data_IF_362295660742
#
_entry.id   IF_362295660742
#
_cell.length_a   1.000
_cell.length_b   1.000
_cell.length_c   1.000
_cell.angle_alpha   90.00
_cell.angle_beta   90.00
_cell.angle_gamma   90.00
#
_symmetry.space_group_name_H-M   'P 1'
#
loop_
_entity.id
_entity.type
_entity.pdbx_description
1 polymer ?
#
# COMPACT_ATOMS: atom_id res chain seq x y z
N UNK A 1 92.36 33.68 -11.94
CA UNK A 1 90.57 33.76 -11.61
C UNK A 1 90.33 32.42 -11.07
N UNK A 2 89.97 32.25 -9.46
CA UNK A 2 89.32 31.42 -9.19
C UNK A 2 87.49 31.35 -9.57
N UNK A 3 87.13 30.48 -9.80
CA UNK A 3 85.58 30.20 -9.45
C UNK A 3 85.23 28.57 -9.69
N UNK A 4 84.34 27.76 -9.04
CA UNK A 4 84.97 26.61 -8.55
C UNK A 4 83.34 25.66 -9.59
N UNK A 5 83.77 24.27 -9.57
CA UNK A 5 83.05 23.19 -9.53
C UNK A 5 81.92 23.44 -8.78
N UNK A 6 80.48 22.70 -9.66
CA UNK A 6 79.55 22.05 -8.59
C UNK A 6 78.88 21.25 -8.84
N UNK A 7 78.84 20.11 -8.45
CA UNK A 7 77.60 18.78 -8.35
C UNK A 7 76.85 18.18 -9.54
N UNK A 8 76.91 16.76 -9.64
CA UNK A 8 76.59 16.17 -10.66
C UNK A 8 75.37 15.67 -9.56
N UNK A 9 73.96 16.09 -10.07
CA UNK A 9 72.97 15.73 -9.46
C UNK A 9 72.57 14.19 -9.72
N UNK A 10 72.47 13.61 -8.88
CA UNK A 10 71.96 12.13 -9.12
C UNK A 10 70.77 12.00 -9.17
N UNK A 11 69.89 11.91 -9.95
CA UNK A 11 68.74 11.51 -10.25
C UNK A 11 68.14 10.32 -9.93
N UNK A 12 67.56 9.87 -8.50
CA UNK A 12 67.04 8.74 -7.90
C UNK A 12 65.77 8.78 -9.08
N UNK A 13 65.03 7.13 -9.27
CA UNK A 13 63.30 7.34 -9.74
C UNK A 13 62.72 7.42 -8.25
N UNK A 14 61.71 8.05 -8.62
CA UNK A 14 61.24 7.70 -7.20
C UNK A 14 60.28 6.32 -7.49
N UNK A 15 60.76 5.88 -6.27
CA UNK A 15 60.20 4.77 -5.17
C UNK A 15 58.79 4.61 -6.15
N UNK A 16 58.64 3.13 -6.46
CA UNK A 16 57.23 2.16 -6.43
C UNK A 16 56.16 2.53 -5.75
N UNK A 17 55.40 3.15 -6.54
CA UNK A 17 54.06 3.18 -6.17
C UNK A 17 53.45 1.13 -6.54
N UNK A 18 53.77 0.55 -5.40
CA UNK A 18 53.03 -1.19 -5.30
C UNK A 18 52.07 -0.67 -4.46
N UNK A 19 50.39 -0.32 -4.46
CA UNK A 19 49.49 -0.64 -4.18
C UNK A 19 49.34 -1.74 -5.64
N UNK A 20 48.88 -3.04 -4.63
CA UNK A 20 47.27 -3.77 -5.59
C UNK A 20 46.66 -2.40 -6.13
N UNK A 21 46.36 -2.96 -7.72
CA UNK A 21 45.14 -2.04 -8.79
C UNK A 21 43.72 -2.26 -7.24
N UNK A 22 43.10 -1.04 -6.72
CA UNK A 22 41.97 -0.80 -6.25
C UNK A 22 41.00 -2.20 -7.32
N UNK A 23 40.94 -3.55 -6.53
CA UNK A 23 39.99 -4.35 -7.44
C UNK A 23 38.68 -3.79 -6.87
N UNK A 24 37.49 -3.27 -7.17
CA UNK A 24 36.53 -3.26 -6.35
C UNK A 24 35.93 -4.83 -5.67
N UNK A 25 35.36 -4.48 -4.39
CA UNK A 25 35.38 -5.59 -3.28
C UNK A 25 34.50 -6.56 -4.06
N UNK A 26 35.05 -8.09 -3.46
CA UNK A 26 34.37 -9.31 -3.92
C UNK A 26 32.71 -9.05 -3.97
N UNK A 27 32.60 -9.11 -5.15
CA UNK A 27 30.42 -9.36 -5.12
C UNK A 27 29.60 -9.17 -3.90
N UNK A 28 30.59 -10.40 -3.19
CA UNK A 28 29.59 -11.33 -2.17
C UNK A 28 30.02 -9.93 -1.06
N UNK A 29 31.12 -9.59 -0.66
CA UNK A 29 31.37 -8.51 0.25
C UNK A 29 30.88 -7.26 0.08
N UNK A 30 30.30 -6.81 -1.20
CA UNK A 30 29.40 -5.86 -1.93
C UNK A 30 28.10 -5.94 -1.35
N UNK A 31 27.69 -6.90 -1.63
CA UNK A 31 26.30 -7.49 -1.27
C UNK A 31 26.16 -7.55 0.16
N UNK A 32 26.93 -8.44 1.25
CA UNK A 32 26.56 -7.90 2.49
C UNK A 32 26.71 -6.45 2.84
N UNK A 33 27.44 -5.66 2.33
CA UNK A 33 27.56 -4.23 2.69
C UNK A 33 26.33 -3.29 2.29
N UNK A 34 26.12 -3.54 0.81
CA UNK A 34 24.91 -2.87 0.31
C UNK A 34 23.27 -3.42 1.25
N UNK A 35 23.27 -4.62 1.95
CA UNK A 35 22.32 -5.34 2.62
C UNK A 35 22.36 -5.07 3.75
N UNK A 36 23.60 -4.43 4.37
CA UNK A 36 23.54 -3.65 5.81
C UNK A 36 23.14 -2.25 5.55
N UNK A 37 23.14 -1.79 4.68
CA UNK A 37 23.12 -0.07 4.55
C UNK A 37 21.53 0.00 4.27
N UNK A 38 20.97 -0.70 3.42
CA UNK A 38 19.72 -0.47 2.85
C UNK A 38 18.82 -0.63 5.02
N UNK A 39 19.26 -1.63 5.15
CA UNK A 39 18.88 -2.29 6.27
C UNK A 39 18.51 -1.36 7.17
N UNK A 40 19.84 -0.70 7.67
CA UNK A 40 19.95 0.65 8.72
C UNK A 40 19.53 2.13 7.60
N UNK A 41 19.36 1.77 7.11
CA UNK A 41 18.56 3.39 6.29
C UNK A 41 16.83 3.23 6.58
N UNK A 42 16.17 1.65 6.63
CA UNK A 42 14.85 1.66 6.91
C UNK A 42 14.75 1.54 8.51
N UNK A 43 15.84 1.31 9.71
CA UNK A 43 15.71 1.10 10.80
C UNK A 43 15.62 3.20 11.27
N UNK A 44 16.50 3.92 10.37
CA UNK A 44 16.19 5.63 10.85
C UNK A 44 15.15 5.66 9.74
N UNK A 45 14.33 5.37 8.92
CA UNK A 45 12.90 5.39 8.47
C UNK A 45 11.94 5.46 9.26
N UNK A 46 12.04 4.23 10.19
CA UNK A 46 11.44 3.62 11.81
C UNK A 46 11.39 4.65 12.66
N UNK A 47 12.52 5.32 12.78
CA UNK A 47 12.79 6.30 14.06
C UNK A 47 12.00 7.37 13.51
N UNK A 48 11.20 7.72 12.84
CA UNK A 48 10.02 8.86 12.81
C UNK A 48 10.66 10.12 12.18
N UNK A 49 11.84 10.07 11.58
CA UNK A 49 12.60 11.44 11.02
C UNK A 49 12.90 11.64 9.39
N UNK A 50 12.25 10.90 8.77
CA UNK A 50 12.41 11.16 7.65
C UNK A 50 11.17 10.88 6.56
N UNK A 51 10.89 11.77 5.52
CA UNK A 51 9.42 11.60 4.63
C UNK A 51 10.03 10.51 4.13
N UNK A 52 9.29 10.16 2.31
CA UNK A 52 9.33 8.81 1.62
C UNK A 52 10.79 9.06 1.08
N UNK A 53 11.26 7.97 1.13
CA UNK A 53 12.95 7.62 0.80
C UNK A 53 12.96 6.71 -0.62
N UNK A 54 14.03 7.10 -1.12
CA UNK A 54 14.35 6.04 -2.78
C UNK A 54 15.72 6.18 -2.36
N UNK A 55 16.06 4.51 -2.97
CA UNK A 55 17.36 3.84 -2.68
C UNK A 55 17.54 3.04 -3.71
N UNK A 56 18.60 3.15 -4.61
CA UNK A 56 18.89 2.30 -5.55
C UNK A 56 18.97 0.75 -5.10
N UNK A 57 18.44 0.06 -5.26
CA UNK A 57 18.42 -1.76 -4.55
C UNK A 57 18.10 -2.44 -5.94
N UNK A 58 19.47 -3.49 -5.90
CA UNK A 58 19.70 -4.44 -7.56
C UNK A 58 18.89 -5.73 -6.68
N UNK A 59 18.22 -6.06 -7.58
CA UNK A 59 17.75 -7.76 -7.77
C UNK A 59 18.06 -8.39 -6.48
N UNK A 60 19.20 -8.48 -6.63
CA UNK A 60 20.22 -9.72 -5.51
C UNK A 60 19.92 -9.29 -3.74
N UNK A 61 20.37 -7.84 -3.89
CA UNK A 61 20.26 -7.51 -2.41
C UNK A 61 18.47 -7.23 -2.11
N UNK A 62 17.48 -7.18 -3.00
CA UNK A 62 16.59 -7.38 -2.94
C UNK A 62 15.96 -8.23 -2.39
N UNK A 63 16.42 -9.87 -2.64
CA UNK A 63 16.25 -11.04 -2.83
C UNK A 63 17.11 -11.11 -1.08
N UNK A 64 17.63 -10.37 -0.61
CA UNK A 64 18.49 -10.89 0.73
C UNK A 64 17.23 -10.27 1.85
N UNK A 65 17.11 -9.17 1.34
CA UNK A 65 16.34 -8.48 2.47
C UNK A 65 14.65 -8.46 2.21
N UNK A 66 14.13 -9.04 1.33
CA UNK A 66 12.95 -8.39 1.13
C UNK A 66 12.00 -9.31 2.08
N UNK A 67 12.32 -10.75 2.41
CA UNK A 67 12.02 -11.43 3.50
C UNK A 67 11.40 -11.07 4.74
N UNK A 68 12.94 -10.18 5.10
CA UNK A 68 13.19 -9.75 6.09
C UNK A 68 11.66 -8.21 6.33
N UNK A 69 11.99 -7.80 5.67
CA UNK A 69 11.13 -6.51 5.35
C UNK A 69 9.64 -6.76 5.45
N UNK A 70 9.43 -7.36 4.25
CA UNK A 70 7.58 -7.97 4.23
C UNK A 70 6.80 -8.51 5.20
N UNK A 71 7.52 -8.62 6.10
CA UNK A 71 7.14 -9.09 7.42
C UNK A 71 6.88 -8.08 8.22
N UNK A 72 6.95 -6.83 8.15
CA UNK A 72 6.79 -6.02 8.89
C UNK A 72 5.98 -4.72 8.28
N UNK A 73 4.94 -5.11 9.06
CA UNK A 73 3.43 -4.63 9.00
C UNK A 73 3.29 -2.91 9.19
N UNK A 74 4.81 -2.40 9.41
CA UNK A 74 4.32 -0.53 9.70
C UNK A 74 5.15 -0.10 8.57
N UNK A 75 6.09 -0.76 8.04
CA UNK A 75 6.31 -0.27 6.47
C UNK A 75 5.95 -0.45 5.58
N UNK A 76 5.02 0.49 4.63
CA UNK A 76 4.98 0.47 3.14
C UNK A 76 5.89 0.49 2.29
N UNK A 77 6.14 -0.20 1.56
CA UNK A 77 7.35 -0.19 0.39
C UNK A 77 6.68 -0.68 -0.32
N UNK A 78 7.17 0.08 -1.75
CA UNK A 78 7.53 -0.56 -3.26
C UNK A 78 8.93 -0.68 -3.87
N UNK A 79 8.79 -1.57 -4.56
CA UNK A 79 10.20 -2.31 -4.89
C UNK A 79 10.07 -2.46 -6.98
N UNK A 80 10.92 -1.85 -7.19
CA UNK A 80 10.68 -1.48 -8.64
C UNK A 80 12.01 -2.45 -9.58
N UNK A 81 11.55 -3.39 -9.99
CA UNK A 81 12.95 -4.44 -10.05
C UNK A 81 13.35 -4.10 -11.56
N UNK A 82 12.49 -3.52 -12.62
CA UNK A 82 12.72 -2.70 -13.67
C UNK A 82 13.73 -1.74 -13.91
N UNK A 83 14.03 -0.58 -12.36
CA UNK A 83 14.22 0.33 -12.76
C UNK A 83 15.67 -0.26 -10.89
N UNK A 84 15.92 -0.92 -10.50
CA UNK A 84 16.29 -1.74 -9.56
C UNK A 84 16.26 -0.38 -8.06
N UNK A 85 14.77 -0.56 -7.64
CA UNK A 85 14.51 0.98 -7.21
C UNK A 85 13.47 0.60 -5.78
N UNK A 86 14.46 0.38 -4.54
CA UNK A 86 13.39 0.45 -3.29
C UNK A 86 12.87 2.35 -3.18
N UNK A 87 11.28 2.60 -2.91
CA UNK A 87 10.35 3.19 -1.95
C UNK A 87 10.31 2.78 -0.71
N UNK A 88 10.63 3.68 0.13
CA UNK A 88 9.89 3.28 1.31
C UNK A 88 9.11 4.54 2.01
N UNK A 89 7.77 4.40 1.62
CA UNK A 89 6.45 5.51 1.75
C UNK A 89 6.12 5.66 3.27
N UNK A 90 6.08 6.49 3.67
CA UNK A 90 5.57 7.60 5.18
C UNK A 90 4.22 8.23 4.13
N UNK A 91 2.92 7.27 4.78
CA UNK A 91 1.98 7.84 4.35
C UNK A 91 1.48 9.19 5.32
N UNK A 92 1.09 10.07 4.86
CA UNK A 92 0.44 11.42 5.41
C UNK A 92 -0.87 11.19 6.38
N UNK A 93 -1.28 12.08 7.31
CA UNK A 93 -2.58 12.00 7.25
C UNK A 93 -3.34 12.54 6.58
N UNK A 94 -2.95 13.43 5.59
CA UNK A 94 -4.11 13.81 4.35
C UNK A 94 -4.38 12.75 3.49
N UNK A 95 -3.14 12.12 3.20
CA UNK A 95 -3.17 10.57 2.10
C UNK A 95 -3.67 9.57 2.96
N UNK A 96 -3.59 9.20 4.33
CA UNK A 96 -4.23 7.92 5.30
C UNK A 96 -5.80 8.87 5.00
N UNK A 97 -6.12 9.80 5.40
CA UNK A 97 -7.82 10.13 5.15
C UNK A 97 -8.30 10.21 4.11
N UNK A 98 -7.96 11.22 3.01
CA UNK A 98 -8.13 10.75 1.55
C UNK A 98 -8.79 9.94 1.21
N UNK A 99 -7.87 8.63 1.11
CA UNK A 99 -7.61 7.27 0.77
C UNK A 99 -8.90 6.36 1.41
N UNK A 100 -9.06 6.55 2.91
CA UNK A 100 -10.56 6.12 3.47
C UNK A 100 -11.56 6.85 3.05
N UNK A 101 -11.86 8.09 2.84
CA UNK A 101 -12.42 8.68 2.05
C UNK A 101 -13.36 8.13 1.38
N UNK A 102 -12.36 7.87 0.09
CA UNK A 102 -12.70 7.41 -1.15
C UNK A 102 -13.00 5.72 -1.40
N UNK A 103 -12.53 5.07 -0.63
CA UNK A 103 -12.69 3.38 -0.35
C UNK A 103 -13.75 3.31 0.25
N UNK A 104 -14.09 4.10 1.62
CA UNK A 104 -15.43 4.12 2.14
C UNK A 104 -16.53 4.24 0.97
N UNK A 105 -16.96 5.68 0.13
CA UNK A 105 -17.69 5.53 -0.86
C UNK A 105 -17.95 4.85 -2.26
N UNK A 106 -16.37 4.07 -2.34
CA UNK A 106 -16.88 3.24 -3.32
C UNK A 106 -17.69 1.76 -2.38
N UNK A 107 -17.01 1.55 -1.17
CA UNK A 107 -17.93 0.44 -0.46
C UNK A 107 -19.25 0.36 -0.26
N UNK A 108 -19.57 1.66 0.08
CA UNK A 108 -20.71 2.46 0.41
C UNK A 108 -21.62 2.05 -0.43
N UNK A 109 -21.42 2.18 -1.68
CA UNK A 109 -22.47 2.16 -3.44
C UNK A 109 -22.14 0.82 -3.72
N UNK A 110 -21.20 0.19 -3.31
CA UNK A 110 -20.99 -1.34 -3.72
C UNK A 110 -22.39 -2.10 -2.44
N UNK A 111 -22.43 -1.76 -1.28
CA UNK A 111 -23.38 -2.17 -0.22
C UNK A 111 -24.39 -1.49 -0.36
N UNK A 112 -24.92 -0.61 -1.29
CA UNK A 112 -26.10 -0.12 -2.15
C UNK A 112 -26.74 -0.86 -3.39
N UNK A 113 -25.23 -1.25 -4.10
CA UNK A 113 -26.06 -2.65 -4.98
C UNK A 113 -26.06 -3.70 -4.95
N UNK A 114 -25.61 -3.95 -3.86
CA UNK A 114 -25.57 -5.19 -2.72
C UNK A 114 -27.30 -5.52 -2.05
N UNK A 115 -27.77 -4.52 -2.05
CA UNK A 115 -29.19 -4.36 -1.40
C UNK A 115 -30.10 -4.29 -2.45
N UNK A 116 -30.02 -4.35 -3.79
CA UNK A 116 -30.78 -4.54 -5.12
C UNK A 116 -31.20 -6.14 -5.25
N UNK A 117 -31.55 -6.16 -6.82
CA UNK A 117 -32.06 -7.74 -6.98
C UNK A 117 -31.52 -7.99 -8.22
N UNK A 118 -30.76 -9.70 -8.10
CA UNK A 118 -30.27 -9.80 -9.52
C UNK A 118 -28.91 -10.28 -9.50
N UNK A 119 -28.25 -10.68 -10.51
CA UNK A 119 -26.83 -11.45 -10.54
C UNK A 119 -25.55 -10.14 -10.07
N UNK A 120 -26.30 -8.82 -10.64
CA UNK A 120 -25.62 -7.76 -9.97
C UNK A 120 -25.30 -7.39 -8.22
N UNK A 121 -26.38 -7.53 -8.01
CA UNK A 121 -26.15 -7.66 -6.56
C UNK A 121 -25.89 -8.80 -5.74
N UNK A 122 -26.26 -9.64 -6.23
CA UNK A 122 -25.23 -11.31 -5.57
C UNK A 122 -23.94 -11.02 -5.96
N UNK A 123 -23.48 -10.61 -7.01
CA UNK A 123 -21.91 -10.48 -7.35
C UNK A 123 -21.33 -9.11 -6.39
N UNK A 124 -21.80 -7.72 -6.56
CA UNK A 124 -21.58 -7.03 -5.02
C UNK A 124 -21.48 -7.55 -3.81
N UNK A 125 -22.43 -8.42 -3.26
CA UNK A 125 -22.25 -8.42 -1.89
C UNK A 125 -20.95 -9.79 -2.02
N UNK A 126 -20.33 -10.04 -2.69
CA UNK A 126 -19.05 -10.93 -2.24
C UNK A 126 -17.86 -10.26 -3.10
N UNK A 127 -18.07 -8.50 -3.09
CA UNK A 127 -16.94 -7.42 -3.22
C UNK A 127 -16.32 -7.41 -1.49
N UNK A 128 -15.26 -6.88 -1.48
CA UNK A 128 -14.35 -7.18 -0.17
C UNK A 128 -13.76 -5.73 -0.36
N UNK A 129 -13.02 -4.50 0.65
CA UNK A 129 -11.94 -4.01 0.42
C UNK A 129 -11.16 -4.79 1.33
N UNK A 130 -9.99 -5.13 0.58
CA UNK A 130 -8.91 -5.76 1.47
C UNK A 130 -7.85 -4.97 1.56
N UNK A 131 -7.75 -4.02 1.76
CA UNK A 131 -7.02 -2.45 2.08
C UNK A 131 -5.76 -2.72 1.69
N UNK A 132 -4.49 -2.69 2.21
CA UNK A 132 -3.26 -2.12 1.81
C UNK A 132 -2.38 -3.66 1.98
N UNK A 133 -3.15 -4.34 1.40
CA UNK A 133 -2.13 -5.97 1.61
C UNK A 133 -1.17 -6.03 0.69
N UNK A 134 0.04 -6.25 0.93
CA UNK A 134 1.00 -6.76 0.22
C UNK A 134 0.80 -7.35 -1.31
N UNK A 135 0.39 -7.08 -2.67
CA UNK A 135 0.19 -7.73 -3.68
C UNK A 135 1.84 -8.15 -4.23
N UNK A 136 2.01 -9.71 -4.10
CA UNK A 136 3.08 -9.95 -5.10
C UNK A 136 3.07 -10.28 -6.98
N UNK A 137 3.75 -10.25 -7.03
CA UNK A 137 3.80 -10.08 -8.99
C UNK A 137 3.90 -11.71 -8.89
N UNK A 138 3.20 -12.34 -10.06
CA UNK A 138 3.48 -13.46 -10.40
C UNK A 138 4.26 -13.88 -11.24
N UNK A 139 4.85 -12.35 -11.96
CA UNK A 139 6.20 -12.13 -13.30
C UNK A 139 7.44 -11.81 -12.08
N UNK A 140 8.43 -12.24 -11.90
CA UNK A 140 9.45 -11.93 -10.73
C UNK A 140 10.13 -10.67 -11.81
N UNK A 141 9.50 -10.04 -13.20
CA UNK A 141 9.96 -9.40 -13.45
C UNK A 141 9.45 -7.90 -13.15
N UNK A 142 8.66 -8.16 -12.30
CA UNK A 142 7.22 -6.70 -12.05
C UNK A 142 7.98 -6.91 -10.02
N UNK A 143 7.14 -6.24 -9.35
CA UNK A 143 7.48 -5.10 -8.65
C UNK A 143 6.55 -6.24 -7.29
N UNK A 144 7.11 -5.94 -6.29
CA UNK A 144 5.99 -6.48 -4.63
C UNK A 144 5.85 -5.16 -4.30
N UNK A 145 4.61 -4.87 -4.49
CA UNK A 145 4.03 -3.53 -3.51
C UNK A 145 2.86 -3.42 -2.61
N UNK A 146 2.84 -2.32 -1.87
CA UNK A 146 1.89 -2.16 -1.07
C UNK A 146 0.73 -1.12 -1.40
N UNK A 147 -0.68 -1.06 -1.73
CA UNK A 147 -1.39 -0.81 -2.51
C UNK A 147 -2.06 0.38 -0.69
N UNK A 148 -2.29 1.34 -1.44
CA UNK A 148 -3.10 1.67 -0.43
C UNK A 148 -4.65 1.47 0.12
N UNK A 149 -5.31 1.18 -1.31
CA UNK A 149 -6.61 0.18 -1.11
C UNK A 149 -6.58 -1.03 -2.19
N UNK A 150 -7.26 -1.97 -1.86
CA UNK A 150 -7.19 -2.93 -2.83
C UNK A 150 -9.04 -3.66 -2.59
N UNK A 151 -9.47 -4.00 -3.89
CA UNK A 151 -10.82 -4.62 -3.76
C UNK A 151 -10.88 -6.08 -4.66
N UNK A 152 -11.44 -7.37 -3.63
CA UNK A 152 -11.11 -8.46 -4.22
C UNK A 152 -13.10 -8.95 -4.14
N UNK A 153 -13.04 -9.34 -5.26
CA UNK A 153 -14.21 -10.48 -4.79
C UNK A 153 -14.02 -11.67 -4.90
N UNK A 154 -14.89 -12.61 -3.77
CA UNK A 154 -14.38 -13.62 -2.81
C UNK A 154 -13.88 -14.48 -3.62
N UNK A 155 -14.39 -14.38 -4.65
CA UNK A 155 -14.46 -16.13 -5.65
C UNK A 155 -13.15 -15.61 -6.74
N UNK A 156 -12.68 -14.60 -6.67
CA UNK A 156 -11.31 -13.89 -7.83
C UNK A 156 -10.23 -14.52 -6.28
N UNK A 157 -9.07 -15.25 -7.45
CA UNK A 157 -7.83 -15.50 -6.40
C UNK A 157 -7.14 -14.48 -5.87
N UNK A 158 -7.27 -12.91 -6.31
CA UNK A 158 -6.51 -11.45 -5.90
C UNK A 158 -7.10 -10.57 -6.08
N UNK A 159 -6.84 -9.45 -5.38
CA UNK A 159 -7.23 -8.02 -5.58
C UNK A 159 -7.63 -7.89 -7.15
N UNK A 160 -8.45 -7.32 -7.49
CA UNK A 160 -8.63 -6.78 -9.26
C UNK A 160 -8.60 -5.60 -9.50
N UNK A 161 -9.14 -4.33 -8.10
CA UNK A 161 -9.14 -3.15 -8.62
C UNK A 161 -7.81 -2.59 -7.24
N UNK A 162 -7.08 -1.90 -7.54
CA UNK A 162 -5.97 -1.16 -6.24
C UNK A 162 -6.26 0.24 -6.68
N UNK A 163 -6.14 1.10 -5.73
CA UNK A 163 -5.70 2.43 -5.52
C UNK A 163 -4.54 2.78 -4.67
N UNK A 164 -4.30 4.09 -5.50
CA UNK A 164 -2.97 4.26 -5.28
C UNK A 164 -2.82 6.02 -5.02
N UNK A 165 -2.28 6.27 -4.12
CA UNK A 165 -2.52 7.67 -3.49
C UNK A 165 -1.26 8.39 -3.52
N UNK A 166 -0.91 9.36 -4.80
CA UNK A 166 0.89 9.77 -4.78
C UNK A 166 0.95 11.14 -4.71
N UNK A 167 1.97 11.60 -4.33
CA UNK A 167 2.41 12.82 -4.21
C UNK A 167 2.72 13.33 -5.51
N UNK A 168 2.44 14.55 -6.47
CA UNK A 168 2.55 15.47 -7.43
C UNK A 168 3.84 15.36 -8.13
N UNK A 169 5.23 15.30 -7.54
CA UNK A 169 6.30 14.69 -7.64
C UNK A 169 6.72 13.83 -8.60
N UNK A 170 5.72 12.65 -8.56
CA UNK A 170 5.76 11.08 -9.02
C UNK A 170 4.52 10.91 -9.82
N UNK A 171 3.82 11.63 -10.59
CA UNK A 171 2.58 11.27 -11.70
C UNK A 171 3.20 9.80 -12.48
N UNK A 172 4.65 10.24 -13.15
CA UNK A 172 5.14 9.59 -13.98
C UNK A 172 5.67 8.11 -13.49
N UNK A 173 5.64 8.01 -12.04
CA UNK A 173 5.88 6.39 -10.89
C UNK A 173 4.38 5.57 -11.11
N UNK A 174 3.31 6.83 -11.28
CA UNK A 174 2.18 6.36 -10.88
C UNK A 174 1.71 5.33 -11.95
N UNK A 175 2.19 6.08 -13.41
CA UNK A 175 2.24 4.92 -14.85
C UNK A 175 2.84 4.36 -14.19
N UNK A 176 3.98 3.68 -14.23
CA UNK A 176 4.85 2.36 -14.25
C UNK A 176 4.16 1.59 -12.75
N UNK A 177 3.93 2.15 -11.80
CA UNK A 177 3.12 1.23 -10.27
C UNK A 177 2.15 0.31 -11.23
N UNK A 178 1.01 1.47 -11.84
CA UNK A 178 0.09 1.05 -12.95
C UNK A 178 0.24 -0.35 -13.83
N UNK A 179 2.04 -0.35 -14.70
CA UNK A 179 1.92 -1.23 -15.45
C UNK A 179 2.83 -2.50 -14.52
N UNK A 180 3.24 -2.12 -13.02
CA UNK A 180 3.78 -3.18 -12.32
C UNK A 180 2.12 -4.00 -11.85
N UNK A 181 1.67 -3.25 -11.17
CA UNK A 181 0.53 -4.21 -10.96
C UNK A 181 -0.37 -4.81 -11.95
N UNK A 182 -0.64 -4.27 -13.10
CA UNK A 182 -1.49 -4.67 -14.37
C UNK A 182 -0.38 -6.07 -14.80
N UNK A 183 0.15 -5.29 -15.57
CA UNK A 183 1.38 -6.69 -16.10
C UNK A 183 1.88 -7.75 -15.17
N UNK A 184 2.36 -7.18 -13.88
CA UNK A 184 3.02 -8.34 -13.22
C UNK A 184 1.68 -9.12 -12.65
N UNK A 185 0.67 -8.97 -12.27
CA UNK A 185 -0.66 -10.17 -11.77
C UNK A 185 -0.77 -10.93 -13.02
N UNK A 186 -0.36 -10.72 -14.27
CA UNK A 186 -0.64 -11.46 -15.72
C UNK A 186 -2.27 -10.83 -15.65
N UNK A 187 -2.37 -9.81 -15.68
CA UNK A 187 -3.98 -8.91 -15.86
C UNK A 187 -4.59 -9.26 -14.72
N UNK A 188 -5.04 -9.96 -13.88
CA UNK A 188 -5.51 -10.27 -12.73
C UNK A 188 -6.08 -9.27 -12.20
N UNK A 189 -5.23 -7.73 -11.95
CA UNK A 189 -5.57 -6.88 -11.84
C UNK A 189 -5.75 -6.08 -12.99
N UNK A 190 -7.46 -5.93 -12.83
CA UNK A 190 -7.82 -5.16 -14.36
C UNK A 190 -7.81 -3.98 -14.24
N UNK A 191 -7.74 -3.20 -12.45
CA UNK A 191 -8.09 -1.57 -12.94
C UNK A 191 -7.07 -1.22 -11.47
N UNK A 192 -5.91 0.00 -12.23
CA UNK A 192 -5.39 0.53 -11.09
C UNK A 192 -6.02 2.49 -10.94
N UNK A 193 -6.73 2.33 -10.19
CA UNK A 193 -6.88 4.36 -9.75
C UNK A 193 -5.58 4.91 -9.15
N UNK A 194 -5.12 5.93 -9.80
CA UNK A 194 -3.90 6.80 -8.85
C UNK A 194 -4.83 8.48 -8.79
N UNK A 195 -4.28 8.28 -8.09
CA UNK A 195 -4.85 9.70 -7.43
C UNK A 195 -3.35 10.53 -6.97
N UNK A 196 -3.50 11.87 -7.78
CA UNK A 196 -1.94 12.31 -7.69
C UNK A 196 -2.58 13.74 -7.02
N UNK A 197 -1.66 14.18 -5.63
CA UNK A 197 -1.71 15.32 -5.00
C UNK A 197 -0.97 16.25 -4.72
N UNK A 198 -0.87 17.34 -4.91
CA UNK A 198 0.47 18.14 -4.96
C UNK A 198 0.31 19.17 -3.70
N UNK A 199 1.58 18.59 -2.52
CA UNK A 199 1.56 19.70 -1.71
C UNK A 199 2.47 20.59 -1.10
N UNK A 200 3.04 20.58 -2.20
CA UNK A 200 3.97 22.08 -1.88
C UNK A 200 4.47 22.86 -3.09
N UNK A 201 3.61 22.43 -4.40
CA UNK A 201 4.10 23.68 -5.55
C UNK A 201 3.03 24.30 -5.57
N UNK A 202 1.88 23.90 -5.65
CA UNK A 202 0.01 24.22 -5.79
C UNK A 202 -0.55 23.58 -5.17
N UNK A 203 -1.89 23.76 -5.29
CA UNK A 203 -3.26 22.69 -4.67
C UNK A 203 -3.39 22.14 -5.88
N UNK A 204 -2.97 21.72 -6.91
CA UNK A 204 -3.58 20.62 -7.76
C UNK A 204 -3.44 19.26 -7.45
N UNK A 205 -4.51 18.63 -7.76
CA UNK A 205 -5.02 17.15 -7.40
C UNK A 205 -5.84 16.67 -8.94
N UNK A 206 -5.34 15.40 -8.90
CA UNK A 206 -5.71 14.70 -10.35
C UNK A 206 -6.15 13.40 -10.07
N UNK A 207 -6.74 12.75 -10.58
CA UNK A 207 -6.98 11.11 -10.60
C UNK A 207 -7.01 10.57 -12.27
N UNK A 208 -5.73 9.40 -12.17
CA UNK A 208 -6.11 8.76 -13.67
C UNK A 208 -6.16 6.99 -13.27
N UNK A 209 -6.70 6.36 -14.10
CA UNK A 209 -7.40 4.98 -14.15
C UNK A 209 -6.73 4.63 -15.11
N UNK A 210 -5.97 3.16 -15.06
CA UNK A 210 -5.44 2.65 -15.77
C UNK A 210 -6.17 1.42 -16.15
N UNK A 211 -5.68 0.40 -17.28
CA UNK A 211 -6.55 -0.37 -17.67
C UNK A 211 -5.56 -0.98 -18.80
N UNK A 212 -5.53 -2.70 -19.01
CA UNK A 212 -4.78 -3.50 -19.87
C UNK A 212 -5.61 -3.30 -21.46
N UNK A 213 -4.95 -2.91 -22.79
CA UNK A 213 -5.65 -2.76 -23.80
C UNK A 213 -4.13 -4.05 -24.80
N UNK A 214 -4.63 -4.79 -25.74
CA UNK A 214 -4.44 -5.36 -26.71
C UNK A 214 -4.32 -4.32 -27.86
N UNK A 215 -3.09 -3.96 -28.11
CA UNK A 215 -2.27 -3.26 -28.87
C UNK A 215 -1.96 -4.31 -30.07
N UNK A 216 -1.15 -3.55 -31.56
CA UNK A 216 -0.48 -4.61 -32.89
C UNK A 216 -1.12 -5.09 -33.42
N UNK A 217 -0.82 -5.55 -34.16
CA UNK A 217 -0.82 -6.35 -35.35
C UNK A 217 -1.80 -7.98 -34.72
N UNK A 218 -2.58 -8.69 -35.64
CA UNK A 218 -3.09 -10.05 -34.55
C UNK A 218 -1.86 -10.58 -34.49
N UNK A 219 -0.72 -11.04 -35.30
CA UNK A 219 0.17 -11.90 -35.24
C UNK A 219 1.27 -11.55 -33.98
N UNK A 220 1.25 -10.32 -33.19
CA UNK A 220 2.13 -9.59 -32.51
C UNK A 220 1.33 -8.71 -31.48
N UNK A 221 0.19 -9.45 -30.85
CA UNK A 221 -0.70 -8.51 -30.14
C UNK A 221 -0.17 -8.60 -29.08
N UNK A 222 0.46 -7.36 -27.93
CA UNK A 222 0.70 -7.32 -26.98
C UNK A 222 -0.15 -6.33 -25.55
N UNK A 223 0.04 -6.89 -24.56
CA UNK A 223 -0.93 -6.19 -23.32
C UNK A 223 0.19 -4.75 -23.27
N UNK A 224 -0.61 -3.66 -23.55
CA UNK A 224 -0.27 -2.37 -23.15
C UNK A 224 -1.16 -1.88 -21.99
N UNK A 225 -0.33 -1.01 -21.00
CA UNK A 225 -1.36 -0.51 -20.04
C UNK A 225 -1.49 0.99 -20.75
N UNK A 226 -2.19 1.38 -20.49
CA UNK A 226 -2.66 2.86 -20.70
C UNK A 226 -4.21 3.87 -20.04
N UNK A 227 -4.28 5.04 -19.80
CA UNK A 227 -4.92 5.50 -19.24
C UNK A 227 -5.90 5.63 -19.84
N UNK A 228 -7.19 5.35 -19.55
CA UNK A 228 -8.69 5.26 -19.92
C UNK A 228 -9.24 6.65 -19.58
N UNK A 229 -8.75 6.85 -18.54
CA UNK A 229 -8.75 8.46 -17.80
C UNK A 229 -7.29 8.55 -17.44
N UNK A 230 -7.18 9.90 -17.87
CA UNK A 230 -6.04 10.26 -17.94
C UNK A 230 -5.63 12.00 -16.89
N UNK A 231 -5.28 11.89 -15.52
CA UNK A 231 -4.73 13.13 -15.14
C UNK A 231 -6.01 14.20 -15.41
N UNK A 232 -7.26 13.86 -14.78
CA UNK A 232 -8.71 14.17 -14.87
C UNK A 232 -8.41 15.08 -13.26
N UNK A 233 -8.62 16.35 -13.56
CA UNK A 233 -8.33 17.03 -12.47
C UNK A 233 -9.47 17.62 -12.02
N UNK A 234 -9.64 16.89 -10.50
CA UNK A 234 -10.90 17.45 -9.77
C UNK A 234 -10.61 18.90 -8.59
N UNK A 235 -9.09 19.31 -8.57
CA UNK A 235 -8.71 20.21 -7.90
C UNK A 235 -7.67 20.91 -8.76
N UNK A 236 -7.91 22.29 -8.83
CA UNK A 236 -6.84 23.42 -9.70
C UNK A 236 -5.69 23.67 -8.37
N UNK A 237 -4.96 24.28 -9.68
CA UNK A 237 -3.47 24.87 -8.84
C UNK A 237 -3.56 25.92 -8.11
N UNK A 238 -5.16 26.97 -8.33
CA UNK A 238 -5.55 27.77 -7.08
C UNK A 238 -5.98 27.25 -5.84
N UNK A 239 -6.31 26.46 -6.14
CA UNK A 239 -7.41 25.25 -5.01
C UNK A 239 -8.68 25.22 -5.19
N UNK A 240 -9.61 26.06 -6.42
CA UNK A 240 -11.05 25.97 -6.89
C UNK A 240 -11.14 24.44 -7.28
N UNK A 241 -12.24 23.71 -6.69
CA UNK A 241 -13.01 22.75 -7.57
C UNK A 241 -12.77 22.32 -8.65
N UNK A 242 -12.54 21.15 -9.49
CA UNK A 242 -13.46 21.10 -11.33
C UNK A 242 -14.76 21.38 -11.38
N UNK A 243 -15.17 21.91 -12.15
CA UNK A 243 -16.61 22.34 -12.71
C UNK A 243 -17.01 21.01 -13.65
N UNK A 244 -17.90 20.34 -13.39
CA UNK A 244 -18.38 19.31 -14.23
C UNK A 244 -19.43 18.54 -13.33
N UNK A 245 -20.85 18.32 -13.44
CA UNK A 245 -21.40 17.39 -12.98
C UNK A 245 -21.17 15.90 -13.49
N UNK A 246 -20.80 15.56 -14.78
CA UNK A 246 -20.75 14.09 -14.63
C UNK A 246 -19.17 13.85 -14.82
N UNK A 247 -18.35 14.68 -13.98
CA UNK A 247 -16.54 14.76 -13.98
C UNK A 247 -16.06 13.46 -12.79
N UNK A 248 -16.01 12.70 -13.26
CA UNK A 248 -15.60 11.67 -11.58
C UNK A 248 -15.02 10.44 -12.44
N UNK A 249 -14.66 9.73 -10.88
CA UNK A 249 -13.99 8.17 -11.30
C UNK A 249 -15.14 7.27 -11.68
N UNK A 250 -14.92 6.53 -12.46
CA UNK A 250 -16.03 5.45 -12.67
C UNK A 250 -15.44 4.04 -12.94
N UNK A 251 -16.06 3.37 -11.97
CA UNK A 251 -15.68 1.49 -12.25
C UNK A 251 -16.67 0.72 -12.40
N UNK A 252 -16.92 -0.09 -12.87
CA UNK A 252 -17.76 -0.95 -13.16
C UNK A 252 -17.79 -1.95 -12.59
N UNK A 253 -19.18 -2.74 -11.78
CA UNK A 253 -18.87 -4.25 -11.06
C UNK A 253 -17.60 -5.02 -11.48
N UNK A 254 -17.94 -5.15 -12.98
CA UNK A 254 -16.80 -5.80 -13.64
C UNK A 254 -15.45 -5.72 -13.42
N UNK A 255 -15.06 -4.44 -13.24
CA UNK A 255 -13.79 -4.34 -12.72
C UNK A 255 -13.70 -5.21 -11.09
N UNK A 256 -14.43 -5.43 -10.42
CA UNK A 256 -14.52 -5.57 -9.40
C UNK A 256 -13.79 -7.72 -9.03
N UNK A 257 -13.75 -8.34 -10.02
CA UNK A 257 -13.68 -9.52 -10.43
C UNK A 257 -12.28 -9.76 -11.48
N UNK A 258 -11.83 -11.10 -11.55
CA UNK A 258 -11.40 -11.47 -12.43
C UNK A 258 -12.29 -12.18 -13.63
N UNK A 259 -11.39 -12.08 -15.16
CA UNK A 259 -13.05 -12.43 -16.24
C UNK A 259 -13.25 -14.09 -15.81
N UNK A 260 -12.67 -14.93 -15.26
CA UNK A 260 -13.26 -16.31 -15.47
C UNK A 260 -14.72 -15.90 -14.15
N UNK A 261 -14.33 -15.29 -13.00
CA UNK A 261 -15.36 -15.18 -11.81
C UNK A 261 -16.71 -13.87 -12.90
N UNK A 262 -16.18 -13.45 -13.57
CA UNK A 262 -17.47 -12.27 -13.99
C UNK A 262 -17.89 -12.76 -14.82
N UNK A 263 -17.26 -14.14 -15.93
CA UNK A 263 -18.44 -14.92 -16.60
C UNK A 263 -19.26 -15.62 -15.71
N UNK A 264 -18.79 -16.28 -14.41
CA UNK A 264 -19.99 -16.81 -13.57
C UNK A 264 -21.35 -16.60 -13.35
N UNK A 265 -21.22 -15.15 -13.72
CA UNK A 265 -22.30 -13.90 -13.62
C UNK A 265 -23.06 -13.59 -14.56
N UNK A 266 -24.68 -13.75 -14.97
CA UNK A 266 -25.06 -12.73 -15.88
C UNK A 266 -25.33 -11.18 -15.68
N UNK A 267 -25.54 -10.65 -16.59
CA UNK A 267 -26.14 -9.35 -16.40
C UNK A 267 -25.57 -8.37 -15.33
N UNK A 268 -24.11 -8.35 -15.16
CA UNK A 268 -23.81 -8.11 -13.88
C UNK A 268 -23.26 -6.15 -14.09
N UNK A 269 -24.42 -5.36 -14.63
CA UNK A 269 -24.54 -4.11 -14.74
C UNK A 269 -24.87 -3.49 -13.48
N UNK A 270 -23.45 -2.56 -13.52
CA UNK A 270 -23.34 -1.12 -12.40
C UNK A 270 -22.35 -0.53 -12.66
N UNK A 271 -22.59 0.64 -12.29
CA UNK A 271 -21.70 1.37 -12.04
C UNK A 271 -21.38 1.91 -10.47
N UNK A 272 -20.23 1.96 -10.33
CA UNK A 272 -19.81 2.82 -9.21
C UNK A 272 -18.84 4.09 -9.67
N UNK A 273 -19.35 5.25 -8.96
CA UNK A 273 -19.45 6.66 -9.34
C UNK A 273 -18.62 7.97 -8.23
N UNK A 274 -17.74 8.08 -8.54
CA UNK A 274 -17.34 8.95 -7.13
C UNK A 274 -17.13 10.40 -7.85
N UNK A 275 -17.71 11.24 -8.07
CA UNK A 275 -17.44 13.16 -8.43
C UNK A 275 -16.48 13.72 -8.06
N UNK A 276 -16.03 14.10 -9.11
CA UNK A 276 -14.66 15.32 -8.70
C UNK A 276 -14.87 16.28 -7.24
N UNK A 277 -16.28 16.52 -7.41
CA UNK A 277 -16.53 17.40 -6.09
C UNK A 277 -16.55 16.55 -4.85
N UNK A 278 -17.09 15.33 -5.07
CA UNK A 278 -16.69 14.35 -3.64
C UNK A 278 -15.17 14.24 -3.49
N UNK A 279 -14.12 13.58 -4.71
CA UNK A 279 -12.99 14.19 -4.76
C UNK A 279 -12.59 15.17 -3.71
N UNK A 280 -12.43 16.34 -4.46
CA UNK A 280 -12.35 17.31 -3.85
C UNK A 280 -12.21 17.72 -1.99
N UNK A 281 -13.88 17.43 -1.63
CA UNK A 281 -14.33 17.59 -0.53
C UNK A 281 -13.45 16.61 0.24
N UNK A 282 -13.46 15.27 -0.38
CA UNK A 282 -12.44 14.45 0.83
C UNK A 282 -11.00 14.60 1.35
N UNK A 283 -10.45 15.39 0.23
CA UNK A 283 -8.96 16.56 -0.36
C UNK A 283 -9.11 17.53 1.34
N UNK A 284 -10.28 18.68 0.85
CA UNK A 284 -10.20 19.92 1.86
C UNK A 284 -10.40 19.16 3.19
N UNK A 285 -11.63 18.02 3.77
CA UNK A 285 -11.38 17.64 4.79
C UNK A 285 -10.13 17.24 5.46
N UNK A 286 -9.66 16.02 4.70
CA UNK A 286 -8.27 15.49 4.80
C UNK A 286 -7.16 16.60 5.63
N UNK A 287 -7.01 17.66 4.93
CA UNK A 287 -6.38 18.79 5.20
C UNK A 287 -6.68 19.26 6.26
N UNK A 288 -7.93 19.55 6.76
CA UNK A 288 -8.83 19.80 8.00
C UNK A 288 -8.78 19.44 9.23
N UNK A 289 -8.34 18.11 9.05
CA UNK A 289 -8.33 17.24 10.10
C UNK A 289 -6.34 17.12 10.37
N UNK A 290 -5.24 17.39 9.04
CA UNK A 290 -3.85 17.13 9.49
C UNK A 290 -3.69 18.53 10.05
N UNK A 291 -4.50 19.33 9.90
CA UNK A 291 -4.01 21.07 10.36
C UNK A 291 -4.64 21.36 12.03
N UNK A 292 -5.77 20.44 11.99
CA UNK A 292 -6.21 20.36 13.19
C UNK A 292 -5.13 19.58 14.54
N UNK A 293 -4.72 18.51 14.06
CA UNK A 293 -3.63 17.26 14.30
C UNK A 293 -2.28 18.32 14.91
N UNK A 294 -1.91 19.11 13.97
CA UNK A 294 -0.71 19.86 14.12
C UNK A 294 -0.95 20.79 15.04
N UNK A 295 -2.10 21.79 15.07
CA UNK A 295 -1.97 22.78 15.92
C UNK A 295 -2.69 22.22 17.29
N UNK A 296 -3.25 20.85 17.76
CA UNK A 296 -3.86 20.78 18.84
C UNK A 296 -2.41 20.16 19.42
N UNK A 297 -1.47 20.79 20.25
CA UNK A 297 -1.23 20.04 21.74
C UNK A 297 -2.05 19.70 22.36
N UNK A 298 -1.68 18.54 22.96
CA UNK A 298 -2.66 18.04 24.24
C UNK A 298 -2.37 18.85 24.94
N UNK A 299 -3.41 19.58 25.78
CA UNK A 299 -3.00 19.95 27.32
C UNK A 299 -2.49 18.85 28.06
N UNK A 300 -1.20 18.89 28.35
CA UNK A 300 -0.65 18.70 29.44
C UNK A 300 -1.10 18.40 30.99
N UNK A 301 -2.43 17.20 30.94
CA UNK A 301 -2.98 17.77 31.98
C UNK A 301 -1.79 17.42 33.38
N UNK A 302 -1.72 18.15 34.61
CA UNK A 302 -0.33 18.59 34.79
C UNK A 302 -0.64 17.49 36.20
N UNK A 303 -1.86 16.97 36.66
CA UNK A 303 -2.01 16.58 37.92
C UNK A 303 -2.25 15.15 37.98
N UNK A 304 -1.95 14.29 37.08
CA UNK A 304 -2.02 13.09 37.23
C UNK A 304 -0.78 12.35 36.75
N UNK A 305 0.38 11.51 37.23
CA UNK A 305 1.42 11.24 36.46
C UNK A 305 1.02 9.79 35.75
N UNK A 306 0.57 9.71 34.54
CA UNK A 306 1.10 8.49 33.75
C UNK A 306 2.03 7.86 33.84
N UNK A 307 1.91 6.60 34.57
CA UNK A 307 3.21 5.32 34.79
C UNK A 307 2.97 4.14 33.35
N UNK A 308 3.74 4.31 32.65
CA UNK A 308 4.14 3.29 31.65
C UNK A 308 3.55 1.48 32.41
N UNK A 309 2.72 0.60 31.88
CA UNK A 309 2.18 -0.35 32.72
C UNK A 309 3.95 -1.48 32.35
N UNK A 310 4.54 -1.80 33.36
CA UNK A 310 5.29 -3.40 33.46
C UNK A 310 4.80 -4.08 32.68
N UNK A 311 5.45 -4.51 31.48
CA UNK A 311 5.06 -6.13 30.65
C UNK A 311 5.00 -6.95 31.66
N UNK A 312 3.65 -7.49 31.82
CA UNK A 312 3.34 -8.67 32.22
C UNK A 312 4.49 -9.62 32.04
N UNK A 313 4.85 -10.49 32.87
CA UNK A 313 6.05 -11.88 32.31
C UNK A 313 4.84 -12.39 31.33
N UNK A 314 5.26 -12.95 30.33
CA UNK A 314 4.78 -14.33 29.75
C UNK A 314 4.07 -15.09 30.68
N UNK A 315 2.93 -15.31 30.56
CA UNK A 315 1.99 -16.43 31.23
C UNK A 315 2.47 -17.52 31.10
N UNK A 316 3.23 -18.40 31.94
CA UNK A 316 3.70 -19.70 31.64
C UNK A 316 2.49 -20.57 31.89
N UNK A 317 2.05 -20.99 30.80
CA UNK A 317 0.47 -21.91 30.78
C UNK A 317 1.62 -23.28 31.26
N UNK A 318 1.68 -24.12 32.97
CA UNK A 318 2.12 -25.01 32.76
C UNK A 318 0.81 -26.05 33.08
N UNK A 319 0.75 -27.70 32.79
CA UNK A 319 0.21 -28.71 32.65
C UNK A 319 -0.89 -28.30 34.03
N UNK A 320 -1.07 -27.83 35.23
CA UNK A 320 -1.68 -27.46 36.14
C UNK A 320 -2.87 -26.05 35.83
N UNK A 321 -2.40 -25.33 35.01
CA UNK A 321 -2.80 -23.77 34.83
C UNK A 321 -4.16 -24.74 33.50
N UNK A 322 -3.85 -25.69 32.71
CA UNK A 322 -4.54 -26.47 31.55
C UNK A 322 -6.06 -27.06 32.69
N UNK A 323 -5.79 -28.21 33.91
CA UNK A 323 -6.93 -28.34 34.66
C UNK A 323 -7.56 -27.48 34.78
N UNK A 324 -7.08 -26.41 35.41
CA UNK A 324 -7.88 -25.21 36.12
C UNK A 324 -9.20 -24.83 35.13
N UNK A 325 -8.26 -24.10 33.84
CA UNK A 325 -9.12 -23.57 32.68
C UNK A 325 -10.46 -25.25 32.12
N UNK A 326 -10.01 -26.21 32.68
CA UNK A 326 -10.51 -27.28 31.94
C UNK A 326 -12.05 -27.34 33.11
N UNK A 327 -11.55 -27.07 34.73
CA UNK A 327 -12.11 -27.16 35.80
C UNK A 327 -13.82 -26.03 35.62
N UNK A 328 -12.80 -24.52 34.97
CA UNK A 328 -13.53 -23.61 34.49
C UNK A 328 -14.60 -23.68 33.77
N UNK A 329 -14.19 -23.91 32.62
CA UNK A 329 -15.37 -24.64 31.25
C UNK A 329 -16.15 -25.37 31.75
N UNK A 330 -16.23 -26.57 32.55
CA UNK A 330 -16.64 -27.33 33.17
C UNK A 330 -17.82 -26.90 33.61
N UNK A 331 -17.42 -25.88 34.88
CA UNK A 331 -17.85 -25.35 35.95
C UNK A 331 -19.56 -24.40 34.86
N UNK A 332 -18.79 -23.60 33.97
CA UNK A 332 -19.76 -22.59 32.93
C UNK A 332 -20.61 -23.74 32.15
N UNK A 333 -20.29 -24.48 31.75
CA UNK A 333 -21.23 -25.56 30.99
C UNK A 333 -22.72 -25.95 31.91
N UNK A 334 -21.72 -26.61 33.26
CA UNK A 334 -22.93 -27.10 34.08
C UNK A 334 -23.54 -25.88 34.45
N UNK A 335 -23.31 -24.79 34.26
CA UNK A 335 -24.86 -23.49 34.70
C UNK A 335 -25.29 -22.95 33.70
N UNK A 336 -24.73 -23.05 32.40
CA UNK A 336 -25.65 -23.60 31.10
C UNK A 336 -26.57 -24.27 31.14
N UNK A 337 -26.71 -25.73 31.30
CA UNK A 337 -27.22 -26.55 31.21
C UNK A 337 -28.32 -26.46 32.45
N UNK A 338 -28.22 -25.65 33.42
CA UNK A 338 -29.26 -25.06 34.42
C UNK A 338 -30.14 -24.68 34.43
N UNK A 339 -29.54 -23.27 33.35
CA UNK A 339 -30.40 -22.13 32.96
C UNK A 339 -31.50 -22.67 31.98
N UNK A 340 -31.16 -23.65 30.98
CA UNK A 340 -32.03 -24.18 29.92
C UNK A 340 -33.22 -24.86 30.42
N UNK A 341 -33.09 -25.48 31.74
CA UNK A 341 -33.98 -26.35 31.86
C UNK A 341 -35.08 -25.25 32.91
N UNK A 342 -34.96 -24.25 32.90
CA UNK A 342 -36.00 -23.34 33.63
C UNK A 342 -37.28 -23.13 32.91
N UNK A 343 -37.11 -23.35 31.46
CA UNK A 343 -38.21 -22.89 30.33
C UNK A 343 -39.31 -24.13 30.58
N UNK A 344 -40.56 -23.36 31.31
CA UNK A 344 -41.75 -24.16 31.53
C UNK A 344 -42.90 -23.39 30.35
N UNK A 345 -43.05 -24.32 28.90
CA UNK A 345 -43.73 -23.51 28.52
C UNK A 345 -45.44 -23.61 28.77
N UNK A 346 -45.99 -22.24 28.51
CA UNK A 346 -47.46 -22.04 29.09
C UNK A 346 -48.30 -22.10 27.80
N UNK A 347 -48.97 -22.97 27.65
CA UNK A 347 -50.04 -22.84 27.17
C UNK A 347 -51.02 -21.92 26.62
N UNK A 348 -51.79 -21.35 25.99
CA UNK A 348 -52.77 -20.12 26.44
C UNK A 348 -54.07 -21.25 25.82
N UNK A 349 -54.53 -21.87 26.79
CA UNK A 349 -56.24 -22.08 25.91
C UNK A 349 -57.14 -20.93 25.69
N UNK A 350 -57.30 -20.97 24.67
CA UNK A 350 -58.48 -19.74 24.11
C UNK A 350 -59.74 -20.10 24.13
N UNK A 351 -60.79 -19.61 24.65
CA UNK A 351 -62.17 -19.96 24.55
C UNK A 351 -63.03 -19.09 23.40
#
# INVERSE_FOLDING_TARGET
MNVPARGSEEITPPSSFRGPPLTPPPTDEKEARDTSNILRQIAKHRSGNTGQTTHKVDKRVWAAVSSLLLRDDKLQLDYFPSIECLVLRMPTKVHEQFSRSLTGRITEQLRLLSHGSGSAADFAKDIRDVGSATIRPRDPEYGTHNPDSSFQHLKSPSPTVVIEVAHSQKGEKLRTLAEEYILGSDLEIGVVVGVDIEYSKSKRATFSVWRARLQGPEDDRAWVVEPTVANQIFRHDDGNPSIGQNLGLHLRLEDFADQKTCQQFKDIDGDIFVSCDELYQYLEEAETIAKIAESTKPERNPRLKKRRRTQTPEEQLDDRDEDAYAEDEAHVSKRRDLDDTSYKESSPECT
#
